data_IF_007814452985
#
_entry.id   IF_007814452985
#
_cell.length_a   1.000
_cell.length_b   1.000
_cell.length_c   1.000
_cell.angle_alpha   90.00
_cell.angle_beta   90.00
_cell.angle_gamma   90.00
#
_symmetry.space_group_name_H-M   'P 1'
#
loop_
_entity.id
_entity.type
_entity.pdbx_description
1 polymer ?
#
# COMPACT_ATOMS: atom_id res chain seq x y z
N UNK A 1 10.62 11.58 2.95
CA UNK A 1 11.84 12.10 3.88
C UNK A 1 13.31 11.97 3.13
N UNK A 2 13.72 13.13 2.70
CA UNK A 2 15.45 12.58 1.37
C UNK A 2 16.38 12.13 2.21
N UNK A 3 16.69 10.98 1.89
CA UNK A 3 18.11 10.65 2.61
C UNK A 3 19.16 11.36 1.60
N UNK A 4 19.73 12.28 2.57
CA UNK A 4 21.39 12.85 2.16
C UNK A 4 22.15 12.37 2.05
N UNK A 5 22.64 12.13 0.73
CA UNK A 5 23.91 11.74 0.30
C UNK A 5 24.45 12.27 -0.95
N UNK A 6 25.26 13.16 -1.21
CA UNK A 6 25.85 13.87 -2.42
C UNK A 6 25.26 13.32 -3.55
N UNK A 7 24.78 14.83 -4.09
CA UNK A 7 24.85 15.20 -4.97
C UNK A 7 24.27 14.58 -6.79
N UNK A 8 23.42 13.66 -6.23
CA UNK A 8 22.67 13.26 -7.38
C UNK A 8 21.05 13.17 -6.80
N UNK A 9 19.86 13.98 -7.53
CA UNK A 9 18.61 13.98 -7.43
C UNK A 9 18.10 12.58 -7.68
N UNK A 10 18.36 11.39 -6.97
CA UNK A 10 17.92 9.88 -7.36
C UNK A 10 16.25 9.78 -6.95
N UNK A 11 15.63 10.02 -8.00
CA UNK A 11 14.11 9.83 -8.06
C UNK A 11 13.73 8.76 -7.46
N UNK A 12 13.57 8.82 -5.72
CA UNK A 12 13.15 7.67 -5.11
C UNK A 12 11.54 7.29 -5.66
N UNK A 13 11.35 5.86 -6.41
CA UNK A 13 10.56 5.42 -7.01
C UNK A 13 9.36 4.96 -5.71
N UNK A 14 8.43 5.80 -5.67
CA UNK A 14 7.17 5.35 -4.53
C UNK A 14 6.13 3.99 -5.03
N UNK A 15 5.96 3.47 -4.44
CA UNK A 15 5.08 2.20 -4.26
C UNK A 15 3.97 2.38 -3.32
N UNK A 16 2.89 2.76 -4.28
CA UNK A 16 1.51 2.26 -3.17
C UNK A 16 1.04 0.55 -3.05
N UNK A 17 0.93 0.36 -1.64
CA UNK A 17 0.89 -0.93 -1.76
C UNK A 17 -0.81 -1.56 -1.80
N UNK A 18 -1.53 -2.48 -2.14
CA UNK A 18 -2.74 -3.04 -2.46
C UNK A 18 -2.86 -4.09 -0.83
N UNK A 19 -3.89 -4.37 -0.44
CA UNK A 19 -4.62 -4.82 0.72
C UNK A 19 -3.92 -6.23 0.85
N UNK A 20 -4.23 -6.59 -0.14
CA UNK A 20 -3.89 -8.12 -0.53
C UNK A 20 -2.40 -8.38 -0.62
N UNK A 21 -1.57 -7.61 -0.76
CA UNK A 21 -0.17 -7.52 -0.63
C UNK A 21 0.33 -7.47 0.82
N UNK A 22 -0.42 -7.05 1.46
CA UNK A 22 -0.32 -7.01 2.36
C UNK A 22 -0.26 -7.82 3.75
N UNK A 23 -1.75 -8.05 3.48
CA UNK A 23 -2.58 -9.66 3.89
C UNK A 23 -1.09 -10.62 3.47
N UNK A 24 -1.08 -11.17 2.24
CA UNK A 24 -0.28 -12.24 2.18
C UNK A 24 1.42 -11.91 3.13
N UNK A 25 1.83 -10.39 3.01
CA UNK A 25 2.58 -10.71 3.76
C UNK A 25 2.92 -10.72 5.95
N UNK A 26 1.97 -10.60 6.12
CA UNK A 26 1.16 -10.85 7.07
C UNK A 26 1.20 -12.35 7.40
N UNK A 27 0.25 -13.07 6.45
CA UNK A 27 -0.21 -14.27 6.76
C UNK A 27 1.28 -15.07 6.58
N UNK A 28 2.10 -15.20 5.18
CA UNK A 28 3.15 -15.52 5.10
C UNK A 28 4.72 -16.02 6.17
N UNK A 29 5.39 -17.50 6.19
CA UNK A 29 6.48 -17.49 6.59
C UNK A 29 7.61 -17.24 5.57
N UNK A 30 7.62 -17.66 4.31
CA UNK A 30 7.70 -17.89 3.21
C UNK A 30 8.47 -17.26 1.75
N UNK A 31 8.98 -17.65 1.08
CA UNK A 31 9.62 -17.00 0.04
C UNK A 31 9.18 -15.73 -0.18
N UNK A 32 8.27 -15.58 -1.00
CA UNK A 32 7.28 -14.30 -1.00
C UNK A 32 7.20 -13.01 -0.47
N UNK A 33 7.71 -12.73 1.29
CA UNK A 33 8.23 -11.88 1.97
C UNK A 33 9.78 -11.81 1.53
N UNK A 34 10.24 -12.34 0.97
CA UNK A 34 11.90 -11.83 0.64
C UNK A 34 11.49 -10.75 -0.50
N UNK A 35 10.42 -11.26 -1.34
CA UNK A 35 10.19 -9.80 -2.48
C UNK A 35 10.03 -8.66 -2.13
N UNK A 36 8.85 -8.72 -0.96
CA UNK A 36 8.24 -7.50 -0.42
C UNK A 36 9.30 -6.95 0.56
N UNK A 37 10.04 -6.93 1.12
CA UNK A 37 11.02 -7.22 2.01
C UNK A 37 12.19 -6.36 1.23
N UNK A 38 12.63 -7.05 0.51
CA UNK A 38 13.68 -5.99 -0.99
C UNK A 38 12.69 -4.97 -1.60
N UNK A 39 11.29 -4.81 -2.17
CA UNK A 39 10.98 -3.81 -2.61
C UNK A 39 10.73 -2.78 -1.27
N UNK A 40 10.59 -2.92 -0.19
CA UNK A 40 10.98 -2.41 1.19
C UNK A 40 11.97 -1.49 1.16
N UNK A 41 12.80 -2.10 0.74
CA UNK A 41 14.09 -1.78 1.03
C UNK A 41 14.63 -0.55 -0.19
N UNK A 42 14.25 -0.89 -1.15
CA UNK A 42 14.47 -0.13 -2.45
C UNK A 42 13.62 1.05 -2.78
N UNK A 43 12.47 0.98 -2.34
CA UNK A 43 11.15 2.25 -2.61
C UNK A 43 10.57 2.38 -1.51
N UNK A 44 10.29 3.71 -1.72
CA UNK A 44 9.36 3.85 -0.55
C UNK A 44 7.49 3.59 -0.60
N UNK A 45 7.64 2.96 0.22
CA UNK A 45 6.32 2.13 0.68
C UNK A 45 5.56 2.81 1.01
N UNK A 46 4.38 3.32 0.37
CA UNK A 46 2.91 3.57 0.84
C UNK A 46 1.75 2.91 0.54
N UNK A 47 0.88 2.84 1.95
CA UNK A 47 -0.80 2.33 1.50
C UNK A 47 -1.17 3.36 1.73
N UNK A 48 -2.31 3.34 1.48
CA UNK A 48 -3.67 4.09 1.08
C UNK A 48 -4.46 3.98 2.97
N UNK A 49 -5.58 4.95 3.27
CA UNK A 49 -5.95 4.90 4.05
C UNK A 49 -6.74 4.03 4.39
N UNK A 50 -7.66 3.47 2.70
CA UNK A 50 -8.52 2.63 2.58
C UNK A 50 -8.04 1.11 3.02
N UNK A 51 -6.81 0.91 2.42
CA UNK A 51 -5.85 -0.02 2.53
C UNK A 51 -6.07 -0.61 4.65
N UNK A 52 -5.59 0.50 5.18
CA UNK A 52 -5.50 0.79 6.34
C UNK A 52 -7.35 0.37 7.21
N UNK A 53 -8.05 1.02 6.46
CA UNK A 53 -9.76 0.30 6.84
C UNK A 53 -10.03 -0.80 6.53
N UNK A 54 -9.38 -1.22 5.52
CA UNK A 54 -9.71 -2.85 4.97
C UNK A 54 -8.77 -3.76 6.23
N UNK A 55 -7.74 -3.74 6.16
CA UNK A 55 -7.22 -4.21 7.35
C UNK A 55 -7.26 -4.45 8.28
N UNK A 56 -7.61 -3.74 9.21
CA UNK A 56 -8.52 -3.28 10.34
C UNK A 56 -9.58 -3.96 10.42
N UNK A 57 -10.35 -4.03 9.59
CA UNK A 57 -11.97 -4.64 9.36
C UNK A 57 -11.70 -6.11 9.45
N UNK A 58 -10.62 -6.29 8.81
CA UNK A 58 -9.77 -7.66 8.59
C UNK A 58 -9.64 -8.57 9.72
N UNK A 59 -9.25 -7.42 10.68
CA UNK A 59 -8.40 -8.18 11.98
C UNK A 59 -9.28 -8.95 12.90
N UNK A 60 -8.92 -9.88 13.52
CA UNK A 60 -10.47 -10.57 14.13
C UNK A 60 -9.55 -11.09 15.30
N UNK A 61 -8.20 -10.92 15.84
CA UNK A 61 -7.66 -11.17 16.88
C UNK A 61 -7.20 -10.59 16.96
N UNK A 62 -6.45 -10.05 18.69
CA UNK A 62 -5.37 -9.30 19.22
C UNK A 62 -4.13 -9.36 18.41
N UNK A 63 -3.91 -10.46 18.15
CA UNK A 63 -2.47 -10.98 17.70
C UNK A 63 -2.62 -10.22 16.19
N UNK A 64 -3.65 -10.19 15.56
CA UNK A 64 -3.51 -9.58 13.73
C UNK A 64 -3.80 -8.12 14.11
N UNK A 65 -4.19 -7.47 15.20
CA UNK A 65 -4.06 -6.14 15.72
C UNK A 65 -2.59 -5.86 15.60
N UNK A 66 -1.85 -6.32 16.84
CA UNK A 66 -0.43 -6.47 17.14
C UNK A 66 0.50 -6.54 15.62
N UNK A 67 0.07 -7.16 14.60
CA UNK A 67 0.65 -7.60 13.60
C UNK A 67 0.60 -6.61 12.42
N UNK A 68 -0.60 -5.78 12.77
CA UNK A 68 -0.86 -4.45 11.95
C UNK A 68 -0.24 -3.20 12.71
N UNK A 69 -0.29 -2.79 13.60
CA UNK A 69 0.70 -2.32 14.40
C UNK A 69 2.23 -1.81 14.29
N UNK A 70 2.81 -2.69 14.49
CA UNK A 70 4.08 -3.26 13.75
C UNK A 70 4.42 -2.83 12.26
N UNK A 71 3.30 -3.34 11.63
CA UNK A 71 3.66 -2.76 10.03
C UNK A 71 3.00 -1.13 9.89
N UNK A 72 2.58 -0.85 10.03
CA UNK A 72 1.85 0.65 10.26
C UNK A 72 3.47 1.50 10.97
N UNK A 73 3.90 1.08 12.11
CA UNK A 73 5.38 1.80 12.63
C UNK A 73 6.35 1.79 11.55
N UNK A 74 6.42 1.31 10.34
CA UNK A 74 7.48 1.13 9.25
C UNK A 74 6.84 1.60 7.68
N UNK A 75 5.06 2.06 7.59
CA UNK A 75 4.72 2.04 6.70
C UNK A 75 4.17 3.49 6.49
N UNK A 76 3.94 4.36 5.87
CA UNK A 76 3.60 5.80 5.39
C UNK A 76 2.31 5.70 5.17
N UNK A 77 1.12 5.97 5.73
CA UNK A 77 -0.25 6.21 4.99
C UNK A 77 -0.42 7.37 4.64
N UNK A 78 -0.99 7.00 3.31
CA UNK A 78 -1.69 8.37 2.40
C UNK A 78 -3.43 8.45 2.67
N UNK A 79 -3.19 9.71 3.15
CA UNK A 79 -4.89 10.22 3.35
C UNK A 79 -5.71 9.88 1.90
N UNK A 80 -7.05 9.47 2.08
CA UNK A 80 -8.08 9.59 1.13
C UNK A 80 -8.53 10.96 0.91
N UNK A 81 -7.75 12.07 0.21
CA UNK A 81 -8.34 13.25 0.33
C UNK A 81 -9.87 13.93 -0.83
N UNK A 82 -9.92 15.20 -0.73
CA UNK A 82 -10.55 16.15 -1.68
C UNK A 82 -9.85 15.49 -2.99
N UNK A 83 -10.75 15.12 -3.41
CA UNK A 83 -10.22 15.01 -5.13
C UNK A 83 -10.13 13.46 -5.46
N UNK A 84 -9.68 12.10 -4.64
CA UNK A 84 -9.28 11.28 -4.60
C UNK A 84 -10.61 10.45 -5.24
N UNK A 85 -11.73 10.73 -4.48
CA UNK A 85 -12.82 10.30 -4.84
C UNK A 85 -13.53 10.70 -6.25
N UNK A 86 -13.17 11.87 -6.62
CA UNK A 86 -13.64 12.38 -8.49
C UNK A 86 -12.90 11.40 -9.10
N UNK A 87 -11.48 11.30 -9.36
CA UNK A 87 -10.63 10.55 -9.94
C UNK A 87 -11.04 9.24 -9.96
N UNK A 88 -11.10 8.61 -8.64
CA UNK A 88 -11.66 7.31 -8.55
C UNK A 88 -13.02 6.97 -9.51
N UNK A 89 -13.75 7.66 -9.09
CA UNK A 89 -15.13 7.52 -9.58
C UNK A 89 -14.84 7.80 -11.54
N UNK A 90 -14.15 8.34 -12.13
CA UNK A 90 -13.79 9.10 -13.24
C UNK A 90 -12.70 7.52 -14.15
N UNK A 91 -12.21 6.77 -13.24
CA UNK A 91 -11.22 5.96 -13.04
C UNK A 91 -12.38 4.48 -13.67
N UNK A 92 -13.46 4.37 -12.51
CA UNK A 92 -14.68 3.17 -12.53
C UNK A 92 -15.32 3.70 -13.61
N UNK A 93 -16.26 4.30 -13.87
CA UNK A 93 -16.98 4.93 -15.10
C UNK A 93 -15.99 4.47 -16.75
N UNK A 94 -14.98 4.91 -16.53
CA UNK A 94 -14.17 4.42 -17.79
C UNK A 94 -14.11 2.70 -17.82
N UNK A 95 -13.92 2.36 -16.91
CA UNK A 95 -13.49 0.80 -16.71
C UNK A 95 -14.79 0.13 -17.27
N UNK A 96 -15.88 0.53 -16.84
CA UNK A 96 -17.26 -0.04 -17.33
C UNK A 96 -17.66 0.28 -18.40
N UNK A 97 -17.29 1.35 -19.01
CA UNK A 97 -17.45 1.75 -20.55
C UNK A 97 -16.84 0.65 -21.65
N UNK A 98 -15.46 0.26 -21.32
CA UNK A 98 -14.99 -0.51 -21.55
C UNK A 98 -15.18 -1.94 -21.85
N UNK A 99 -15.76 -2.61 -20.53
CA UNK A 99 -16.27 -3.78 -20.14
C UNK A 99 -18.00 -3.69 -21.19
N UNK A 100 -18.77 -2.74 -21.54
CA UNK A 100 -19.64 -2.81 -21.81
C UNK A 100 -20.19 -3.00 -23.44
N UNK A 101 -18.60 -2.43 -23.76
CA UNK A 101 -18.56 -3.22 -25.27
C UNK A 101 -17.92 -4.26 -26.13
N UNK A 102 -17.79 -5.59 -24.92
CA UNK A 102 -17.95 -6.76 -25.36
C UNK A 102 -19.22 -7.34 -25.64
#
# INVERSE_FOLDING_TARGET
>A
MCRTGKGNCESVEAVLTDTNIVIEYLRSRDKALMLLIKLMKQFDMFVSSITEFELFLGAKTDRHVYDLEMFFDEADVLPFDFGCGRIASDIWKGLRQKTSAR
#
